data_IF_260887084388
#
_entry.id   IF_260887084388
#
_cell.length_a   1.000
_cell.length_b   1.000
_cell.length_c   1.000
_cell.angle_alpha   90.00
_cell.angle_beta   90.00
_cell.angle_gamma   90.00
#
_symmetry.space_group_name_H-M   'P 1'
#
loop_
_entity.id
_entity.type
_entity.pdbx_description
1 polymer ?
#
# COMPACT_ATOMS: atom_id res chain seq x y z
N UNK A 1 6.81 -19.79 0.38
CA UNK A 1 7.18 -19.27 1.07
C UNK A 1 8.14 -18.30 1.26
N UNK A 2 8.15 -17.48 -0.34
CA UNK A 2 9.54 -16.83 -0.63
C UNK A 2 9.09 -15.15 -0.52
N UNK A 3 7.43 -14.93 0.03
CA UNK A 3 7.17 -13.38 -0.83
C UNK A 3 7.55 -12.26 0.62
N UNK A 4 7.91 -12.98 1.73
CA UNK A 4 8.09 -11.51 2.60
C UNK A 4 9.72 -10.87 2.88
N UNK A 5 10.20 -11.46 2.38
CA UNK A 5 11.81 -10.86 2.60
C UNK A 5 11.92 -10.09 1.40
N UNK A 6 11.24 -10.42 -0.08
CA UNK A 6 11.05 -9.53 -1.47
C UNK A 6 10.87 -7.96 -0.81
N UNK A 7 9.17 -7.92 0.05
CA UNK A 7 8.81 -7.01 0.40
C UNK A 7 9.50 -6.03 1.34
N UNK A 8 10.59 -6.38 2.35
CA UNK A 8 11.98 -5.85 2.88
C UNK A 8 12.68 -5.26 2.11
N UNK A 9 13.49 -6.29 1.27
CA UNK A 9 14.50 -5.98 0.45
C UNK A 9 13.80 -4.43 -0.64
N UNK A 10 12.93 -4.48 -1.09
CA UNK A 10 12.29 -3.34 -2.07
C UNK A 10 12.35 -2.42 -0.80
N UNK A 11 11.26 -2.09 0.23
CA UNK A 11 11.37 -1.43 1.45
C UNK A 11 13.06 -0.69 1.79
N UNK A 12 13.73 -1.37 1.88
CA UNK A 12 15.25 -1.14 1.82
C UNK A 12 16.05 -0.30 1.51
N UNK A 13 15.87 -1.01 -0.06
CA UNK A 13 16.22 -0.22 -0.95
C UNK A 13 15.84 1.48 -1.38
N UNK A 14 14.82 1.56 -1.01
CA UNK A 14 13.88 2.40 -1.64
C UNK A 14 13.96 3.81 -0.41
N UNK A 15 13.88 2.82 0.87
CA UNK A 15 14.59 3.68 1.89
C UNK A 15 15.72 4.18 2.14
N UNK A 16 16.87 3.50 1.91
CA UNK A 16 18.61 3.57 1.14
C UNK A 16 19.15 4.38 0.40
N UNK A 17 18.01 3.96 -0.65
CA UNK A 17 17.86 5.19 -1.80
C UNK A 17 17.47 6.68 -1.55
N UNK A 18 16.73 6.50 -0.60
CA UNK A 18 16.43 8.01 -0.25
C UNK A 18 17.55 8.72 0.55
N UNK A 19 17.67 7.50 1.57
CA UNK A 19 19.00 8.34 2.22
C UNK A 19 20.20 8.67 2.02
N UNK A 20 20.77 7.75 0.20
CA UNK A 20 21.74 8.24 -0.40
C UNK A 20 21.55 9.03 -0.78
N UNK A 21 20.88 9.41 -1.59
CA UNK A 21 20.01 10.82 -2.17
C UNK A 21 20.22 12.31 -1.51
N UNK A 22 19.81 11.79 -0.59
CA UNK A 22 20.03 13.02 0.80
C UNK A 22 21.10 13.24 1.00
N UNK A 23 22.25 12.63 1.07
CA UNK A 23 23.64 12.89 1.22
C UNK A 23 24.93 13.00 0.29
N UNK A 24 23.88 12.41 -0.86
CA UNK A 24 24.85 13.21 -1.90
C UNK A 24 24.13 14.42 -2.81
N UNK A 25 22.77 14.55 -2.37
CA UNK A 25 22.00 16.03 -2.64
C UNK A 25 21.68 17.08 -1.43
N UNK A 26 22.69 17.43 -1.34
CA UNK A 26 22.68 18.32 0.05
C UNK A 26 22.31 19.95 -0.53
N UNK A 27 20.57 20.28 -0.22
CA UNK A 27 20.41 21.44 -0.62
C UNK A 27 20.07 22.05 0.22
N UNK A 28 21.17 23.00 0.43
CA UNK A 28 20.50 24.03 1.55
C UNK A 28 19.20 24.61 1.50
N UNK A 29 18.81 24.08 0.98
CA UNK A 29 17.06 25.11 0.99
C UNK A 29 16.19 24.42 1.50
N UNK A 30 15.70 24.91 2.64
CA UNK A 30 15.17 24.05 3.39
C UNK A 30 13.60 23.58 3.14
N UNK A 31 13.14 24.08 2.12
CA UNK A 31 11.84 23.83 1.03
C UNK A 31 12.12 23.03 0.42
N UNK A 32 13.15 22.56 -0.27
CA UNK A 32 13.45 21.36 -1.01
C UNK A 32 13.78 19.99 -0.39
N UNK A 33 13.87 19.89 0.54
CA UNK A 33 14.23 19.19 1.50
C UNK A 33 12.73 18.29 2.11
N UNK A 34 12.35 19.76 2.57
CA UNK A 34 10.74 19.14 2.81
C UNK A 34 9.91 18.37 1.70
N UNK A 35 10.05 18.95 0.42
CA UNK A 35 9.66 17.95 -0.81
C UNK A 35 9.61 16.70 -1.11
N UNK A 36 11.22 16.77 -0.72
CA UNK A 36 11.69 15.32 -0.57
C UNK A 36 11.21 14.33 -0.41
N UNK A 37 11.11 14.43 1.09
CA UNK A 37 10.59 13.37 2.32
C UNK A 37 9.03 13.64 1.89
N UNK A 38 8.48 14.05 1.49
CA UNK A 38 7.07 14.16 1.26
C UNK A 38 7.12 13.21 -0.17
N UNK A 39 7.67 13.39 -1.17
CA UNK A 39 7.88 12.62 -2.38
C UNK A 39 8.13 11.17 -2.27
N UNK A 40 9.05 11.18 -1.30
CA UNK A 40 9.56 9.52 -0.86
C UNK A 40 8.24 8.67 0.11
N UNK A 41 7.99 9.35 0.97
CA UNK A 41 6.24 8.88 1.64
C UNK A 41 5.54 8.28 0.77
N UNK A 42 5.34 9.43 -0.52
CA UNK A 42 4.22 8.61 -1.49
C UNK A 42 4.71 7.80 -2.05
N UNK A 43 6.07 7.81 -2.90
CA UNK A 43 6.34 6.79 -3.19
C UNK A 43 6.19 5.17 -2.35
N UNK A 44 6.68 4.88 -1.24
CA UNK A 44 6.71 4.26 -0.46
C UNK A 44 5.31 3.46 -0.18
N UNK A 45 3.88 4.83 -0.38
CA UNK A 45 2.55 4.67 0.10
C UNK A 45 2.33 3.36 -1.34
N UNK A 46 2.72 4.48 -2.35
CA UNK A 46 1.94 3.63 -4.13
C UNK A 46 2.96 2.13 -3.90
N UNK A 47 4.69 1.71 -3.43
CA UNK A 47 4.52 0.52 -3.53
C UNK A 47 4.19 -0.19 -2.89
N UNK A 48 3.60 0.18 -1.87
CA UNK A 48 2.88 -0.54 -0.85
C UNK A 48 1.89 -1.31 -1.40
N UNK A 49 0.89 -0.28 -1.67
CA UNK A 49 -0.63 -0.39 -2.20
C UNK A 49 -0.22 -1.57 -3.29
N UNK A 50 0.27 -1.27 -4.37
CA UNK A 50 0.74 -2.45 -5.65
C UNK A 50 1.27 -3.37 -5.04
N UNK A 51 2.08 -3.45 -4.22
CA UNK A 51 2.41 -4.78 -3.57
C UNK A 51 1.08 -6.13 -3.37
N UNK A 52 0.44 -5.10 -1.98
CA UNK A 52 -0.65 -5.87 -1.48
C UNK A 52 -1.75 -6.24 -2.32
N UNK A 53 -2.42 -5.49 -3.84
CA UNK A 53 -3.14 -5.61 -4.76
C UNK A 53 -2.31 -6.85 -5.67
N UNK A 54 -1.38 -6.50 -5.60
CA UNK A 54 0.05 -7.80 -6.68
C UNK A 54 -0.41 -9.69 -5.41
N UNK A 55 -0.02 -9.32 -4.54
CA UNK A 55 -0.35 -10.29 -3.49
C UNK A 55 -1.55 -10.97 -3.32
N UNK A 56 -2.60 -10.05 -3.14
CA UNK A 56 -3.79 -10.93 -3.11
C UNK A 56 -4.58 -11.49 -4.48
N UNK A 57 -4.56 -10.39 -5.57
CA UNK A 57 -5.02 -11.55 -6.78
C UNK A 57 -3.88 -12.70 -7.33
N UNK A 58 -2.79 -12.21 -6.45
CA UNK A 58 -1.80 -13.88 -7.22
C UNK A 58 -2.29 -14.83 -6.79
N UNK A 59 -2.44 -15.07 -4.94
CA UNK A 59 -2.50 -15.94 -4.70
C UNK A 59 -3.60 -16.90 -4.69
N UNK A 60 -4.95 -16.00 -4.75
CA UNK A 60 -6.48 -16.42 -5.23
C UNK A 60 -6.77 -17.28 -6.75
N UNK A 61 -5.60 -16.38 -7.42
CA UNK A 61 -5.81 -16.74 -9.26
C UNK A 61 -4.56 -18.18 -9.05
N UNK A 62 -4.14 -18.29 -8.29
CA UNK A 62 -3.01 -19.66 -8.40
C UNK A 62 -3.87 -20.95 -7.81
N UNK A 63 -3.98 -20.65 -6.19
CA UNK A 63 -5.31 -21.73 -5.81
C UNK A 63 -6.24 -21.86 -6.75
N UNK A 64 -7.02 -20.92 -7.89
CA UNK A 64 -7.75 -21.84 -8.63
C UNK A 64 -7.34 -21.85 -10.17
N UNK A 65 -6.38 -21.66 -10.25
CA UNK A 65 -5.51 -22.16 -11.95
C UNK A 65 -5.28 -23.74 -11.23
N UNK A 66 -4.69 -23.65 -10.64
CA UNK A 66 -4.35 -25.36 -9.26
C UNK A 66 -5.00 -25.83 -9.19
N UNK A 67 -6.58 -25.93 -9.13
CA UNK A 67 -7.79 -26.87 -8.58
C UNK A 67 -7.92 -26.77 -7.26
N UNK A 68 -6.45 -25.82 -6.55
CA UNK A 68 -6.64 -26.16 -5.08
C UNK A 68 -7.81 -25.15 -4.39
N UNK A 69 -8.47 -24.34 -5.16
CA UNK A 69 -10.35 -23.94 -4.68
C UNK A 69 -11.37 -24.76 -4.61
N UNK A 70 -10.88 -25.64 -5.53
CA UNK A 70 -12.04 -26.92 -5.52
C UNK A 70 -11.62 -27.91 -4.56
N UNK A 71 -10.51 -28.31 -4.39
CA UNK A 71 -9.88 -29.02 -2.96
C UNK A 71 -10.68 -28.17 -1.48
N UNK A 72 -10.66 -27.31 -1.48
CA UNK A 72 -10.76 -26.18 -0.38
C UNK A 72 -12.25 -26.47 0.08
N UNK A 73 -13.26 -26.33 -1.38
CA UNK A 73 -14.55 -26.33 -1.10
C UNK A 73 -15.16 -27.55 -1.24
N UNK A 74 -14.30 -28.76 -1.18
CA UNK A 74 -15.08 -30.38 -1.39
C UNK A 74 -14.93 -30.32 0.10
N UNK A 75 -14.06 -29.65 1.31
CA UNK A 75 -13.24 -30.15 2.58
C UNK A 75 -15.11 -29.27 3.35
N UNK A 76 -15.18 -30.17 4.91
CA UNK A 76 -16.21 -29.21 5.50
C UNK A 76 -16.50 -27.26 5.78
N UNK A 77 -15.21 -26.73 4.93
CA UNK A 77 -15.10 -25.42 5.71
C UNK A 77 -16.30 -24.31 4.87
N UNK A 78 -16.50 -23.51 5.66
CA UNK A 78 -17.35 -22.39 4.60
C UNK A 78 -16.77 -21.39 3.63
N UNK A 79 -17.26 -21.19 2.79
CA UNK A 79 -16.71 -20.11 2.28
C UNK A 79 -16.18 -18.49 3.27
N UNK A 80 -16.90 -18.21 3.91
CA UNK A 80 -16.35 -17.22 4.73
C UNK A 80 -15.27 -17.73 5.77
N UNK A 81 -14.88 -19.07 6.39
CA UNK A 81 -13.75 -19.64 6.96
C UNK A 81 -13.01 -18.97 5.98
N UNK A 82 -12.70 -19.75 4.75
CA UNK A 82 -11.97 -19.10 3.44
C UNK A 82 -11.57 -18.06 3.01
N UNK A 83 -12.26 -17.39 3.32
CA UNK A 83 -12.11 -15.78 2.61
C UNK A 83 -11.05 -15.04 4.12
N UNK A 84 -11.85 -15.25 5.66
CA UNK A 84 -10.95 -14.93 6.25
C UNK A 84 -9.62 -15.17 6.38
N UNK A 85 -9.17 -17.11 6.71
CA UNK A 85 -8.13 -17.51 6.27
C UNK A 85 -7.50 -16.63 5.48
N UNK A 86 -7.93 -16.27 4.31
CA UNK A 86 -6.97 -15.72 3.64
C UNK A 86 -6.38 -14.13 3.82
N UNK A 87 -7.87 -13.48 4.11
CA UNK A 87 -7.21 -12.08 5.08
C UNK A 87 -6.57 -12.31 5.97
N UNK A 88 -6.63 -13.33 7.14
CA UNK A 88 -5.97 -13.44 8.02
C UNK A 88 -4.01 -13.15 7.85
N UNK A 89 -3.79 -14.30 6.69
CA UNK A 89 -2.48 -13.92 6.15
C UNK A 89 -2.14 -13.08 5.33
N UNK A 90 -2.82 -12.26 4.50
CA UNK A 90 -2.66 -11.16 4.18
C UNK A 90 -1.84 -10.31 5.80
N UNK A 91 -2.58 -10.05 6.24
CA UNK A 91 -2.59 -9.10 7.43
C UNK A 91 -1.19 -9.15 7.88
N UNK A 92 -0.92 -10.62 8.13
CA UNK A 92 0.25 -11.21 8.97
C UNK A 92 1.60 -11.27 8.09
N UNK A 93 1.31 -10.97 6.84
CA UNK A 93 2.30 -11.03 5.67
C UNK A 93 2.43 -9.19 5.19
N UNK A 94 1.55 -8.33 5.65
CA UNK A 94 1.58 -6.92 5.75
C UNK A 94 2.05 -6.18 6.56
N UNK A 95 1.57 -6.71 8.11
CA UNK A 95 1.30 -5.72 8.76
C UNK A 95 2.79 -5.23 9.56
N UNK A 96 3.55 -5.79 8.97
CA UNK A 96 5.07 -5.53 9.01
C UNK A 96 5.42 -4.20 8.29
N UNK A 97 5.55 -4.19 7.30
CA UNK A 97 5.62 -3.66 6.16
C UNK A 97 4.49 -2.04 6.30
N UNK A 98 3.81 -2.04 6.78
CA UNK A 98 2.37 -1.02 6.71
C UNK A 98 3.26 -0.35 7.99
N UNK A 99 3.44 -1.33 9.32
CA UNK A 99 3.80 -0.36 10.32
C UNK A 99 5.17 0.40 10.57
N UNK A 100 6.00 -0.28 9.37
CA UNK A 100 7.00 0.20 8.87
C UNK A 100 7.35 1.97 8.35
N UNK A 101 6.12 1.64 6.96
CA UNK A 101 5.78 2.57 6.09
C UNK A 101 5.08 4.14 7.35
N UNK A 102 4.35 3.43 8.07
CA UNK A 102 3.76 4.39 9.18
C UNK A 102 4.75 4.80 10.45
N UNK A 103 5.49 4.26 10.45
CA UNK A 103 6.66 4.85 11.43
C UNK A 103 7.45 5.57 11.18
N UNK A 104 7.88 5.41 9.93
CA UNK A 104 8.48 6.38 8.86
C UNK A 104 7.76 7.83 8.86
N UNK A 105 6.91 7.81 8.56
CA UNK A 105 5.25 8.77 7.96
C UNK A 105 5.47 9.36 9.67
N UNK A 106 5.30 9.07 10.62
CA UNK A 106 5.38 9.80 11.86
C UNK A 106 7.03 10.19 12.31
N UNK A 107 8.03 9.33 12.11
CA UNK A 107 9.58 10.16 12.31
C UNK A 107 8.98 11.42 11.40
N UNK A 108 8.67 11.25 9.69
CA UNK A 108 9.05 12.43 9.00
C UNK A 108 8.16 13.67 9.70
N UNK A 109 6.96 13.42 10.15
CA UNK A 109 6.04 14.42 10.82
C UNK A 109 6.60 15.01 12.33
N UNK A 110 7.58 13.95 12.73
CA UNK A 110 8.08 14.70 14.24
C UNK A 110 9.02 15.35 13.54
N UNK A 111 9.99 15.16 13.12
CA UNK A 111 11.06 16.42 12.44
C UNK A 111 10.41 17.77 12.28
N UNK A 112 9.77 17.14 11.00
CA UNK A 112 8.66 18.98 10.91
C UNK A 112 8.36 19.70 11.45
N UNK A 113 7.77 18.97 12.85
CA UNK A 113 7.31 19.73 13.60
C UNK A 113 8.03 20.42 14.55
N UNK A 114 9.99 19.84 14.57
CA UNK A 114 10.50 20.52 15.80
C UNK A 114 11.10 21.90 14.65
N UNK A 115 11.20 21.77 13.14
CA UNK A 115 11.97 22.78 12.53
C UNK A 115 11.15 24.03 12.36
N UNK A 116 9.89 23.62 11.65
CA UNK A 116 8.86 24.78 11.25
C UNK A 116 7.66 24.78 12.38
N UNK A 117 7.47 25.34 13.46
CA UNK A 117 6.51 25.07 14.68
C UNK A 117 5.20 25.99 13.84
N UNK A 118 5.01 26.57 13.11
CA UNK A 118 4.16 27.60 12.53
C UNK A 118 3.09 26.67 11.54
N UNK A 119 3.91 25.75 11.02
CA UNK A 119 3.06 24.93 9.74
C UNK A 119 2.88 23.60 10.60
N UNK A 120 3.32 23.24 11.68
CA UNK A 120 3.50 22.15 12.40
C UNK A 120 1.75 21.55 12.70
N UNK A 121 1.16 22.35 12.41
CA UNK A 121 -0.64 21.86 12.52
C UNK A 121 -0.80 21.03 11.84
N UNK A 122 -0.70 21.92 10.54
CA UNK A 122 -0.82 21.56 8.74
C UNK A 122 -0.12 20.42 8.60
N UNK A 123 1.11 20.16 8.69
CA UNK A 123 2.15 19.07 8.48
C UNK A 123 1.03 17.47 9.64
N UNK A 124 1.03 18.07 10.51
CA UNK A 124 0.57 16.89 11.56
C UNK A 124 -0.59 16.25 11.02
N UNK A 125 -1.85 17.28 10.53
CA UNK A 125 -3.01 17.05 9.62
C UNK A 125 -2.65 16.17 8.70
N UNK A 126 -2.01 16.76 7.52
CA UNK A 126 -1.41 16.07 6.52
C UNK A 126 -0.80 15.00 6.27
N UNK A 127 0.05 14.54 7.30
CA UNK A 127 0.16 13.04 7.63
C UNK A 127 -0.51 12.33 8.39
N UNK A 128 -1.40 12.56 9.40
CA UNK A 128 -2.35 11.79 9.72
C UNK A 128 -3.67 11.56 8.86
N UNK A 129 -3.79 12.47 8.05
CA UNK A 129 -4.78 12.25 6.72
C UNK A 129 -4.48 11.21 6.45
N UNK A 130 -2.85 11.13 6.08
CA UNK A 130 -2.05 9.92 4.94
C UNK A 130 -2.42 8.64 5.12
N UNK A 131 -2.28 8.84 6.58
CA UNK A 131 -2.20 7.47 7.28
C UNK A 131 -3.47 6.71 7.60
N UNK A 132 -4.56 7.70 7.28
CA UNK A 132 -5.88 6.98 7.55
C UNK A 132 -6.65 6.59 6.33
N UNK A 133 -5.80 7.31 5.22
CA UNK A 133 -5.96 7.03 3.34
C UNK A 133 -5.72 5.90 3.17
N UNK A 134 -3.82 5.91 4.03
CA UNK A 134 -3.38 4.59 3.15
C UNK A 134 -3.89 2.92 4.26
N UNK A 135 -4.32 3.36 5.43
CA UNK A 135 -5.20 1.90 6.41
C UNK A 135 -6.43 1.65 5.71
N UNK A 136 -7.41 2.75 5.14
CA UNK A 136 -8.40 2.51 3.99
C UNK A 136 -8.21 2.02 2.94
N UNK A 137 -7.92 2.03 2.18
CA UNK A 137 -6.68 2.30 0.84
C UNK A 137 -6.65 0.13 0.59
N UNK A 138 -5.86 0.47 2.13
CA UNK A 138 -5.13 -1.38 2.51
C UNK A 138 -6.45 -2.15 2.29
N UNK A 139 -7.54 -1.92 3.06
CA UNK A 139 -8.85 -2.70 3.56
C UNK A 139 -9.56 -2.39 2.23
N UNK A 140 -9.75 -1.60 1.44
CA UNK A 140 -10.45 -1.39 0.19
C UNK A 140 -9.62 -2.21 -1.04
N UNK A 141 -8.22 -2.09 -1.20
CA UNK A 141 -8.04 -3.25 -1.66
C UNK A 141 -7.79 -4.34 -1.37
N UNK A 142 -7.52 -4.73 -0.24
CA UNK A 142 -8.03 -6.49 0.48
C UNK A 142 -9.32 -7.08 -0.69
N UNK A 143 -10.65 -6.55 -0.31
CA UNK A 143 -11.95 -6.70 -0.56
C UNK A 143 -11.97 -6.61 -1.72
N UNK A 144 -11.76 -5.57 -2.68
CA UNK A 144 -11.42 -5.42 -3.94
C UNK A 144 -10.87 -6.74 -4.59
N UNK A 145 -9.57 -6.69 -4.50
CA UNK A 145 -8.71 -7.67 -5.06
C UNK A 145 -9.21 -9.12 -4.86
N UNK A 146 -9.38 -9.42 -3.41
CA UNK A 146 -10.78 -10.88 -3.34
C UNK A 146 -11.20 -10.83 -4.42
N UNK A 147 -12.43 -10.15 -4.59
CA UNK A 147 -13.53 -10.45 -4.97
C UNK A 147 -12.91 -10.53 -6.48
N UNK A 148 -12.46 -9.47 -7.34
CA UNK A 148 -12.15 -9.27 -8.51
C UNK A 148 -10.86 -10.93 -8.82
N UNK A 149 -10.30 -11.28 -8.12
CA UNK A 149 -9.62 -12.59 -7.94
C UNK A 149 -10.41 -13.71 -7.89
N UNK A 150 -11.19 -13.80 -7.36
CA UNK A 150 -12.70 -14.57 -7.59
C UNK A 150 -13.42 -15.02 -9.16
N UNK A 151 -13.12 -13.72 -9.48
CA UNK A 151 -14.21 -12.88 -11.03
C UNK A 151 -13.67 -14.35 -11.90
N UNK A 152 -12.67 -14.82 -12.21
CA UNK A 152 -12.30 -15.61 -13.23
C UNK A 152 -11.34 -15.45 -13.91
N UNK A 153 -10.88 -13.59 -13.58
CA UNK A 153 -10.05 -13.13 -14.60
C UNK A 153 -8.28 -13.28 -14.18
N UNK A 154 -7.50 -13.46 -15.13
CA UNK A 154 -6.02 -13.55 -15.01
C UNK A 154 -5.35 -12.55 -13.97
N UNK A 155 -4.61 -12.91 -12.62
CA UNK A 155 -4.29 -12.40 -11.75
C UNK A 155 -3.48 -11.21 -12.09
N UNK A 156 -2.88 -11.04 -13.07
CA UNK A 156 -2.88 -9.60 -13.61
C UNK A 156 -3.74 -8.74 -14.25
N UNK A 157 -4.61 -9.10 -14.59
CA UNK A 157 -5.74 -8.46 -14.92
C UNK A 157 -7.02 -8.06 -14.35
N UNK A 158 -6.81 -8.73 -13.08
CA UNK A 158 -7.44 -8.80 -11.64
C UNK A 158 -6.72 -7.82 -10.87
N UNK A 159 -5.51 -7.35 -11.13
CA UNK A 159 -4.64 -6.60 -9.96
C UNK A 159 -4.85 -5.28 -10.75
N UNK A 160 -4.76 -5.29 -11.78
CA UNK A 160 -4.76 -3.66 -12.80
C UNK A 160 -6.54 -3.41 -12.68
N UNK A 161 -7.08 -4.39 -12.53
CA UNK A 161 -8.77 -3.86 -12.71
C UNK A 161 -9.14 -2.85 -10.78
N UNK A 162 -8.17 -4.24 -9.79
CA UNK A 162 -8.45 -3.48 -8.75
C UNK A 162 -7.68 -2.25 -8.22
N UNK A 163 -6.34 -2.31 -8.92
CA UNK A 163 -5.85 -1.28 -8.46
C UNK A 163 -6.67 0.09 -9.21
N UNK A 164 -7.24 0.27 -10.34
CA UNK A 164 -8.08 0.58 -11.29
C UNK A 164 -9.36 1.64 -10.69
N UNK A 165 -9.98 0.84 -9.99
CA UNK A 165 -10.92 0.88 -9.24
C UNK A 165 -11.07 1.50 -7.89
N UNK A 166 -9.60 1.03 -7.05
CA UNK A 166 -9.81 1.86 -6.07
C UNK A 166 -8.82 3.05 -5.87
N UNK A 167 -7.95 3.04 -6.67
CA UNK A 167 -6.58 4.29 -6.74
C UNK A 167 -7.15 4.92 -8.07
N UNK A 168 -7.30 4.70 -9.01
CA UNK A 168 -7.52 5.88 -10.30
C UNK A 168 -9.54 6.49 -10.43
N UNK A 169 -10.18 5.90 -10.21
CA UNK A 169 -11.52 6.32 -10.22
C UNK A 169 -11.76 7.24 -9.17
N UNK A 170 -11.62 7.18 -8.04
CA UNK A 170 -11.87 8.58 -6.84
C UNK A 170 -11.32 9.47 -7.40
N UNK A 171 -9.78 9.47 -8.09
CA UNK A 171 -8.85 10.29 -8.76
C UNK A 171 -9.43 11.29 -9.98
N UNK A 172 -9.90 10.64 -10.46
CA UNK A 172 -10.50 10.70 -12.03
C UNK A 172 -11.87 11.93 -11.37
N UNK A 173 -12.85 11.01 -10.35
CA UNK A 173 -13.82 11.58 -10.16
C UNK A 173 -13.62 12.66 -9.41
N UNK A 174 -12.51 12.64 -8.64
CA UNK A 174 -12.42 14.33 -7.71
C UNK A 174 -11.83 15.31 -9.11
N UNK A 175 -11.32 14.92 -9.79
CA UNK A 175 -10.41 15.83 -10.97
C UNK A 175 -11.40 15.96 -11.74
N UNK A 176 -12.52 15.68 -12.08
CA UNK A 176 -13.79 15.96 -12.44
C UNK A 176 -14.61 16.93 -11.93
N UNK A 177 -14.71 16.59 -10.53
CA UNK A 177 -15.69 17.54 -10.02
C UNK A 177 -14.74 19.27 -9.60
N UNK A 178 -13.54 19.44 -9.73
CA UNK A 178 -12.68 20.47 -9.79
C UNK A 178 -12.64 21.28 -10.65
N UNK A 179 -12.83 20.66 -11.78
CA UNK A 179 -12.64 20.91 -13.33
C UNK A 179 -14.06 21.49 -13.92
N UNK A 180 -15.22 20.66 -13.44
CA UNK A 180 -16.41 20.57 -13.83
C UNK A 180 -17.18 21.75 -13.29
#
# INVERSE_FOLDING_TARGET
>A
RRAPWRVWAVLAFLVAGAALFSVFFPTGDSGLEDGRYFLLSIALHLVLRVWIVNAVTARLGEDRVNGALELLLSTPLTPAEVVQGQWLALRRQFLGPVLGVLALDAWICAAMLRDVPADAKLAAAAYGCRAIILLADIWALGWTGLWQALQGRGPTQAATNTFARVFVAPWLMLMGLVWG
#
